data_IF_885987666497
#
_entry.id   IF_885987666497
#
_cell.length_a   1.000
_cell.length_b   1.000
_cell.length_c   1.000
_cell.angle_alpha   90.00
_cell.angle_beta   90.00
_cell.angle_gamma   90.00
#
_symmetry.space_group_name_H-M   'P 1'
#
loop_
_entity.id
_entity.type
_entity.pdbx_description
1 polymer ?
#
# COMPACT_ATOMS: atom_id res chain seq x y z
N UNK A 1 20.43 9.56 9.35
CA UNK A 1 20.00 8.95 8.26
C UNK A 1 17.98 9.64 8.40
N UNK A 2 17.54 10.22 7.56
CA UNK A 2 15.88 10.62 8.01
C UNK A 2 15.22 9.41 7.24
N UNK A 3 14.41 8.70 8.51
CA UNK A 3 13.25 7.86 7.92
C UNK A 3 12.47 8.42 7.39
N UNK A 4 12.45 8.10 6.23
CA UNK A 4 11.19 8.73 5.29
C UNK A 4 9.87 8.28 5.56
N UNK A 5 9.39 9.10 6.67
CA UNK A 5 7.93 8.64 6.57
C UNK A 5 6.86 8.80 5.56
N UNK A 6 7.14 7.13 4.95
CA UNK A 6 5.65 7.01 3.84
C UNK A 6 4.38 7.32 4.11
N UNK A 7 4.03 7.66 5.28
CA UNK A 7 2.54 8.05 5.56
C UNK A 7 2.14 9.68 5.48
N UNK A 8 1.50 10.00 4.27
CA UNK A 8 0.87 10.97 4.10
C UNK A 8 -0.27 11.32 4.24
N UNK A 9 -1.04 12.14 4.74
CA UNK A 9 -2.66 12.38 4.75
C UNK A 9 -2.97 13.12 4.22
N UNK A 10 -4.38 12.00 2.99
CA UNK A 10 -4.96 13.00 2.02
C UNK A 10 -5.80 13.07 3.31
N UNK A 11 -7.10 14.54 3.10
CA UNK A 11 -8.11 15.00 3.66
C UNK A 11 -8.98 14.70 2.87
N UNK A 12 -10.22 14.03 3.55
CA UNK A 12 -11.38 14.08 2.58
C UNK A 12 -12.81 14.93 3.54
N UNK A 13 -12.87 16.05 2.91
CA UNK A 13 -14.07 16.69 3.02
C UNK A 13 -15.63 16.26 3.47
N UNK A 14 -15.72 16.18 4.84
CA UNK A 14 -16.95 15.16 5.03
C UNK A 14 -18.26 15.93 4.48
N UNK A 15 -18.32 16.71 4.52
CA UNK A 15 -19.67 17.57 3.57
C UNK A 15 -19.56 17.49 2.27
N UNK A 16 -18.62 17.66 1.40
CA UNK A 16 -18.29 17.96 -0.13
C UNK A 16 -17.90 16.44 -0.66
N UNK A 17 -17.41 15.16 -0.05
CA UNK A 17 -16.80 13.92 -0.36
C UNK A 17 -15.63 13.88 -1.39
N UNK A 18 -15.17 14.91 -1.48
CA UNK A 18 -14.02 15.35 -2.33
C UNK A 18 -12.58 15.33 -1.32
N UNK A 19 -11.21 14.32 -1.77
CA UNK A 19 -10.28 14.22 -1.61
C UNK A 19 -9.42 15.40 -1.74
N UNK A 20 -8.66 15.82 -0.49
CA UNK A 20 -7.73 16.63 -1.50
C UNK A 20 -6.20 16.12 -0.74
N UNK A 21 -5.46 15.98 -1.99
CA UNK A 21 -4.17 15.73 -1.94
C UNK A 21 -2.94 16.66 -1.94
N UNK A 22 -2.21 16.33 -0.82
CA UNK A 22 -1.15 17.17 -0.69
C UNK A 22 -0.80 17.20 -1.94
N UNK A 23 0.29 18.73 -2.29
CA UNK A 23 0.97 19.26 -3.05
C UNK A 23 2.54 18.05 -3.72
N UNK A 24 2.82 18.40 -2.89
CA UNK A 24 4.05 17.50 -2.68
C UNK A 24 3.59 16.24 -3.63
N UNK A 25 2.78 15.37 -3.54
CA UNK A 25 2.32 14.24 -4.05
C UNK A 25 1.86 14.31 -5.61
N UNK A 26 1.22 15.74 -5.72
CA UNK A 26 0.62 16.00 -6.83
C UNK A 26 2.07 16.33 -7.63
N UNK A 27 3.28 16.88 -7.42
CA UNK A 27 4.34 17.09 -7.97
C UNK A 27 5.17 16.19 -8.42
N UNK A 28 4.56 14.98 -7.54
CA UNK A 28 5.58 13.36 -7.91
C UNK A 28 4.98 12.65 -9.11
N UNK A 29 4.21 13.45 -10.08
CA UNK A 29 3.13 13.30 -11.16
C UNK A 29 2.19 12.37 -11.11
N UNK A 30 1.41 12.01 -10.42
CA UNK A 30 -0.15 12.09 -10.02
C UNK A 30 -1.00 13.02 -10.29
N UNK A 31 -0.75 13.23 -11.54
CA UNK A 31 -2.11 14.67 -12.33
C UNK A 31 -2.86 13.59 -13.70
N UNK A 32 -4.00 14.41 -13.62
CA UNK A 32 -4.95 13.62 -14.51
C UNK A 32 -5.57 12.88 -14.14
N UNK A 33 -5.97 12.21 -14.87
CA UNK A 33 -7.01 10.39 -14.69
C UNK A 33 -5.96 9.48 -14.14
N UNK A 34 -6.11 9.64 -12.78
CA UNK A 34 -5.48 8.21 -12.13
C UNK A 34 -6.19 7.08 -11.76
N UNK A 35 -5.77 5.72 -11.97
CA UNK A 35 -6.00 4.58 -11.80
C UNK A 35 -6.40 4.06 -9.67
N UNK A 36 -7.27 4.10 -9.48
CA UNK A 36 -7.72 3.51 -7.83
C UNK A 36 -8.02 2.05 -8.01
N UNK A 37 -7.13 1.87 -6.86
CA UNK A 37 -7.84 -0.02 -6.54
C UNK A 37 -8.48 0.31 -5.34
N UNK A 38 -9.48 0.34 -5.19
CA UNK A 38 -10.44 0.38 -3.42
C UNK A 38 -10.65 -0.85 -2.99
N UNK A 39 -10.96 -1.06 -1.62
CA UNK A 39 -11.20 -2.36 -1.07
C UNK A 39 -12.05 -1.90 0.27
N UNK A 40 -12.95 -2.84 0.82
CA UNK A 40 -13.14 -2.48 2.28
C UNK A 40 -12.28 -1.79 3.38
N UNK A 41 -11.23 -1.75 3.30
CA UNK A 41 -9.97 -1.24 4.59
C UNK A 41 -9.25 -0.17 4.00
N UNK A 42 -8.55 0.07 2.51
CA UNK A 42 -7.97 0.26 1.92
C UNK A 42 -7.90 1.07 0.33
N UNK A 43 -7.38 2.62 0.13
CA UNK A 43 -7.62 2.71 -1.45
C UNK A 43 -6.03 3.19 -1.96
N UNK A 44 -5.81 2.50 -2.99
CA UNK A 44 -4.45 2.68 -3.72
C UNK A 44 -4.78 3.64 -4.81
N UNK A 45 -3.88 4.80 -4.89
CA UNK A 45 -3.75 5.26 -6.00
C UNK A 45 -2.59 5.17 -7.06
N UNK A 46 -2.57 4.78 -8.54
CA UNK A 46 -2.03 4.48 -9.35
C UNK A 46 -1.41 5.48 -9.52
N UNK A 47 0.29 6.08 -9.99
CA UNK A 47 0.98 6.96 -10.66
C UNK A 47 0.62 6.42 -12.26
N UNK A 48 -0.11 7.35 -13.16
CA UNK A 48 -0.62 7.14 -14.80
C UNK A 48 0.20 6.09 -15.44
N UNK A 49 1.82 6.77 -15.01
CA UNK A 49 2.79 6.08 -15.80
C UNK A 49 3.56 4.55 -15.51
N UNK A 50 2.68 3.98 -14.23
CA UNK A 50 2.96 2.72 -13.77
C UNK A 50 2.69 1.55 -14.52
N UNK A 51 3.06 0.19 -14.72
CA UNK A 51 3.08 -1.05 -15.16
C UNK A 51 2.36 -1.43 -13.71
N UNK A 52 1.36 -2.46 -14.22
CA UNK A 52 1.17 -3.38 -12.92
C UNK A 52 2.23 -4.30 -12.08
N UNK A 53 3.39 -4.54 -12.45
CA UNK A 53 4.37 -4.69 -12.01
C UNK A 53 5.29 -4.30 -10.87
N UNK A 54 5.20 -2.73 -11.54
CA UNK A 54 5.80 -1.81 -10.79
C UNK A 54 4.78 -1.38 -9.23
N UNK A 55 3.34 -1.43 -9.41
CA UNK A 55 2.78 -1.69 -8.50
C UNK A 55 2.28 -2.16 -7.61
N UNK A 56 3.02 -3.64 -8.33
CA UNK A 56 3.03 -4.81 -7.36
C UNK A 56 3.87 -4.92 -6.42
N UNK A 57 5.73 -4.26 -6.56
CA UNK A 57 6.56 -4.66 -6.43
C UNK A 57 6.44 -2.91 -5.24
N UNK A 58 5.57 -2.22 -5.60
CA UNK A 58 5.46 -1.08 -4.75
C UNK A 58 4.57 -1.63 -3.31
N UNK A 59 3.65 -2.23 -3.51
CA UNK A 59 2.69 -2.28 -2.59
C UNK A 59 3.48 -3.53 -1.70
N UNK A 60 4.05 -4.17 -1.79
CA UNK A 60 5.23 -5.03 -1.29
C UNK A 60 6.32 -4.63 -0.31
N UNK A 61 6.83 -3.41 -1.02
CA UNK A 61 7.59 -2.44 0.38
C UNK A 61 6.56 -1.66 0.98
N UNK A 62 5.19 -1.58 1.13
CA UNK A 62 4.22 -0.71 1.83
C UNK A 62 3.82 -1.65 2.87
N UNK A 63 3.46 -2.83 2.36
CA UNK A 63 3.77 -4.37 3.23
C UNK A 63 4.57 -4.66 3.87
N UNK A 64 5.77 -4.67 3.55
CA UNK A 64 6.93 -4.41 4.11
C UNK A 64 7.07 -3.75 5.56
N UNK A 65 6.67 -2.36 5.08
CA UNK A 65 6.38 -1.52 6.20
C UNK A 65 5.92 -1.95 7.30
N UNK A 66 4.18 -1.81 6.67
CA UNK A 66 3.48 -2.51 7.66
C UNK A 66 3.83 -3.28 8.93
N UNK A 67 4.17 -4.84 8.17
CA UNK A 67 4.36 -5.57 9.02
C UNK A 67 5.55 -5.18 9.92
N UNK A 68 6.72 -4.37 9.53
CA UNK A 68 7.85 -3.92 10.42
C UNK A 68 6.79 -2.89 11.90
N UNK A 69 6.24 -2.09 11.01
CA UNK A 69 5.29 -1.79 12.43
C UNK A 69 4.68 -2.55 13.12
N UNK A 70 4.17 -3.03 12.85
CA UNK A 70 2.95 -4.18 13.42
C UNK A 70 4.10 -5.42 14.34
N UNK A 71 5.49 -5.24 14.60
CA UNK A 71 6.24 -6.08 15.11
C UNK A 71 6.58 -7.72 14.46
N UNK A 72 6.07 -7.50 13.54
CA UNK A 72 6.52 -8.56 12.27
C UNK A 72 7.71 -8.81 11.55
N UNK A 73 8.62 -9.40 11.78
CA UNK A 73 9.99 -9.06 11.08
C UNK A 73 9.43 -9.75 9.53
N UNK A 74 9.05 -9.13 8.35
CA UNK A 74 9.85 -9.51 7.01
C UNK A 74 10.48 -10.71 6.52
N UNK A 75 9.43 -12.02 6.54
CA UNK A 75 9.89 -12.96 6.19
C UNK A 75 9.34 -14.28 6.98
N UNK A 76 7.93 -14.22 7.70
CA UNK A 76 6.98 -15.13 8.37
C UNK A 76 6.19 -14.80 7.77
N UNK A 77 5.57 -14.95 6.45
CA UNK A 77 4.79 -15.71 5.61
C UNK A 77 4.31 -16.96 6.52
N UNK A 78 3.31 -17.88 6.53
CA UNK A 78 2.54 -18.92 6.94
C UNK A 78 3.04 -20.12 5.83
N UNK A 79 4.49 -20.63 6.19
CA UNK A 79 4.35 -22.14 5.61
C UNK A 79 3.05 -22.91 6.50
N UNK A 80 2.59 -23.23 4.78
CA UNK A 80 1.41 -24.23 5.19
C UNK A 80 2.09 -25.61 5.16
N UNK A 81 2.49 -26.42 6.80
CA UNK A 81 2.92 -28.06 6.75
C UNK A 81 1.51 -27.95 7.39
N UNK A 82 0.48 -27.89 6.94
CA UNK A 82 -0.77 -28.70 7.21
C UNK A 82 -0.77 -29.99 6.82
N UNK A 83 0.36 -30.86 6.08
CA UNK A 83 -0.11 -32.35 6.00
C UNK A 83 1.25 -33.36 5.39
N UNK A 84 1.00 -33.71 7.58
CA UNK A 84 1.41 -35.17 6.79
C UNK A 84 0.84 -36.07 8.39
N UNK A 85 -1.20 -36.40 7.75
CA UNK A 85 -1.90 -36.62 8.84
C UNK A 85 -0.58 -38.39 8.87
N UNK A 86 -0.98 -38.94 10.12
CA UNK A 86 -0.49 -40.04 11.02
C UNK A 86 -1.08 -41.45 10.03
N UNK A 87 0.02 -42.14 9.65
CA UNK A 87 -0.46 -43.47 8.77
C UNK A 87 0.54 -44.33 8.82
N UNK A 88 1.17 -44.93 10.06
CA UNK A 88 1.11 -46.59 10.47
C UNK A 88 2.05 -46.27 11.84
#
# INVERSE_FOLDING_TARGET
GRTVEMKRKIRINPRTYLAYIPEDIIQEGFVEDVDAYANAKTLTIVHPEASLEEVERSLEIVLADIRLRRGSPPGQGESTEGAVAEAK
#
